data_IF_389354082564
#
_entry.id   IF_389354082564
#
_cell.length_a   1.000
_cell.length_b   1.000
_cell.length_c   1.000
_cell.angle_alpha   90.00
_cell.angle_beta   90.00
_cell.angle_gamma   90.00
#
_symmetry.space_group_name_H-M   'P 1'
#
loop_
_entity.id
_entity.type
_entity.pdbx_description
1 polymer ?
#
# COMPACT_ATOMS: atom_id res chain seq x y z
N UNK A 1 1.78 -3.88 7.72
CA UNK A 1 1.56 -2.68 7.54
C UNK A 1 1.58 -1.99 6.01
N UNK A 2 1.48 -1.53 4.87
CA UNK A 2 1.48 -0.65 3.82
C UNK A 2 1.52 0.57 3.53
N UNK A 3 2.93 1.25 3.58
CA UNK A 3 2.97 2.61 3.17
C UNK A 3 3.22 2.53 1.75
N UNK A 4 3.48 3.99 1.08
CA UNK A 4 3.86 4.55 -0.60
C UNK A 4 3.92 5.82 -0.40
N UNK A 5 5.28 6.17 -0.74
CA UNK A 5 5.73 7.48 -1.40
C UNK A 5 5.25 7.53 -2.57
N UNK A 6 4.64 8.75 -2.70
CA UNK A 6 4.40 9.42 -4.26
C UNK A 6 5.23 10.83 -4.20
N UNK A 7 5.79 10.90 -4.87
CA UNK A 7 6.63 11.79 -5.83
C UNK A 7 5.86 13.46 -5.45
N UNK A 8 4.77 13.57 -6.24
CA UNK A 8 3.83 14.47 -6.65
C UNK A 8 2.22 13.87 -6.10
N UNK A 9 1.93 15.35 -5.53
CA UNK A 9 0.10 15.35 -5.14
C UNK A 9 -0.67 14.87 -6.32
N UNK A 10 -0.63 14.80 -7.61
CA UNK A 10 -1.52 14.07 -8.02
C UNK A 10 -0.87 12.69 -8.43
N UNK A 11 -0.28 12.01 -8.47
CA UNK A 11 -0.25 10.53 -8.34
C UNK A 11 -0.65 9.74 -6.44
N UNK A 12 -0.48 10.87 -5.96
CA UNK A 12 -1.21 10.25 -4.84
C UNK A 12 -2.69 10.46 -4.62
N UNK A 13 -2.62 11.14 -5.24
CA UNK A 13 -4.52 11.40 -5.70
C UNK A 13 -5.30 10.22 -6.25
N UNK A 14 -4.56 9.94 -7.35
CA UNK A 14 -4.75 9.00 -8.03
C UNK A 14 -4.87 7.56 -7.88
N UNK A 15 -3.43 7.35 -6.99
CA UNK A 15 -3.74 5.98 -6.12
C UNK A 15 -4.41 6.00 -5.23
N UNK A 16 -5.21 6.71 -4.60
CA UNK A 16 -5.84 6.65 -3.88
C UNK A 16 -7.30 6.61 -4.57
N UNK A 17 -7.73 7.29 -5.17
CA UNK A 17 -8.72 7.29 -6.03
C UNK A 17 -8.98 5.71 -6.55
N UNK A 18 -7.90 4.89 -7.39
CA UNK A 18 -7.70 3.94 -7.61
C UNK A 18 -8.24 2.69 -6.55
N UNK A 19 -7.36 2.74 -4.80
CA UNK A 19 -7.45 2.40 -3.80
C UNK A 19 -9.09 2.32 -3.11
N UNK A 20 -9.79 3.58 -3.78
CA UNK A 20 -11.31 3.52 -3.00
C UNK A 20 -12.18 2.30 -3.68
N UNK A 21 -11.43 2.36 -5.08
CA UNK A 21 -12.71 1.18 -5.85
C UNK A 21 -12.10 -0.17 -5.76
N UNK A 22 -11.52 -0.55 -4.89
CA UNK A 22 -10.51 -2.18 -5.34
C UNK A 22 -11.67 -3.06 -4.24
N UNK A 23 -12.12 -4.16 -4.64
CA UNK A 23 -12.06 -5.57 -4.00
C UNK A 23 -11.44 -5.78 -2.82
N UNK A 24 -11.67 -6.21 -2.16
CA UNK A 24 -10.63 -6.51 -0.49
C UNK A 24 -9.39 -7.89 -1.11
N UNK A 25 -9.78 -8.51 -2.40
CA UNK A 25 -8.41 -9.56 -2.95
C UNK A 25 -7.66 -8.73 -3.34
N UNK A 26 -7.63 -7.18 -4.42
CA UNK A 26 -6.73 -6.63 -4.43
C UNK A 26 -5.59 -6.11 -3.73
N UNK A 27 -6.71 -5.66 -2.64
CA UNK A 27 -5.42 -4.74 -1.14
C UNK A 27 -4.60 -5.88 -0.84
N UNK A 28 -5.07 -7.44 -0.73
CA UNK A 28 -4.39 -8.35 0.31
C UNK A 28 -2.99 -8.96 -1.04
N UNK A 29 -3.60 -8.86 -2.16
CA UNK A 29 -2.48 -9.39 -3.44
C UNK A 29 -1.77 -8.21 -3.17
N UNK A 30 -1.91 -6.60 -2.69
CA UNK A 30 -1.02 -6.01 -3.39
C UNK A 30 -0.24 -6.08 -2.13
N UNK A 31 -0.50 -5.69 -1.06
CA UNK A 31 -0.16 -6.37 0.76
C UNK A 31 1.21 -7.60 0.37
N UNK A 32 0.70 -8.74 -0.19
CA UNK A 32 1.66 -9.73 -1.01
C UNK A 32 2.82 -9.19 -1.48
N UNK A 33 2.57 -8.24 -2.66
CA UNK A 33 3.38 -8.27 -3.95
C UNK A 33 4.56 -7.29 -3.03
N UNK A 34 3.96 -6.06 -2.13
CA UNK A 34 5.34 -5.13 -1.21
C UNK A 34 5.63 -6.19 -0.14
N UNK A 35 4.95 -6.66 0.71
CA UNK A 35 5.41 -7.04 1.72
C UNK A 35 5.25 -9.09 1.50
N UNK A 36 6.04 -9.78 0.83
CA UNK A 36 5.73 -11.00 0.57
C UNK A 36 6.12 -11.57 1.67
N UNK A 37 7.00 -11.34 2.67
CA UNK A 37 7.45 -11.84 3.73
C UNK A 37 6.27 -11.54 5.16
N UNK A 38 5.43 -10.72 5.27
CA UNK A 38 4.61 -10.34 6.24
C UNK A 38 5.58 -9.78 6.87
N UNK A 39 6.67 -9.17 7.16
CA UNK A 39 7.26 -8.75 8.26
C UNK A 39 6.97 -7.37 8.67
N UNK A 40 6.53 -7.28 9.87
CA UNK A 40 5.99 -6.42 10.78
C UNK A 40 6.64 -4.89 10.79
N UNK A 41 6.36 -4.35 9.53
CA UNK A 41 7.44 -2.70 9.57
C UNK A 41 7.22 -2.08 10.58
N UNK A 42 6.27 -2.27 11.76
CA UNK A 42 6.44 -1.75 12.86
C UNK A 42 7.67 -1.88 13.57
N UNK A 43 8.26 -3.02 13.60
CA UNK A 43 9.52 -2.96 14.65
C UNK A 43 10.74 -2.52 13.84
N UNK A 44 10.62 -1.60 13.25
CA UNK A 44 11.80 -1.20 12.26
C UNK A 44 11.34 0.69 12.35
N UNK A 45 10.55 0.68 13.14
CA UNK A 45 10.26 2.55 13.35
C UNK A 45 10.81 2.72 14.68
N UNK A 46 11.11 1.85 15.32
CA UNK A 46 11.37 2.42 17.02
C UNK A 46 12.67 2.57 17.14
#
# INVERSE_FOLDING_TARGET
MYYEMHETMPDAILREKQMKKWNRAWKIEMIQRFNPQWRDLYDDII
#
